data_IF_506892292758
#
_entry.id   IF_506892292758
#
_cell.length_a   1.000
_cell.length_b   1.000
_cell.length_c   1.000
_cell.angle_alpha   90.00
_cell.angle_beta   90.00
_cell.angle_gamma   90.00
#
_symmetry.space_group_name_H-M   'P 1'
#
loop_
_entity.id
_entity.type
_entity.pdbx_description
1 polymer ?
#
# COMPACT_ATOMS: atom_id res chain seq x y z
N UNK A 1 -3.19 -17.71 2.00
CA UNK A 1 -2.49 -16.61 3.10
C UNK A 1 -2.94 -16.29 4.57
N UNK A 2 -2.37 -15.72 5.39
CA UNK A 2 -2.55 -15.62 6.73
C UNK A 2 -3.82 -15.10 6.74
N UNK A 3 -3.73 -14.16 5.58
CA UNK A 3 -5.66 -13.14 5.94
C UNK A 3 -6.76 -14.59 5.59
N UNK A 4 -6.65 -15.37 4.56
CA UNK A 4 -7.64 -16.03 4.18
C UNK A 4 -7.94 -17.11 5.50
N UNK A 5 -6.64 -17.84 6.35
CA UNK A 5 -6.93 -18.30 7.43
C UNK A 5 -7.37 -17.99 8.60
N UNK A 6 -7.09 -16.85 8.82
CA UNK A 6 -7.54 -15.81 9.79
C UNK A 6 -9.50 -15.18 9.53
N UNK A 7 -9.24 -15.18 8.47
CA UNK A 7 -11.04 -14.92 8.13
C UNK A 7 -11.77 -15.94 7.66
N UNK A 8 -11.56 -17.23 7.31
CA UNK A 8 -11.99 -18.53 8.06
C UNK A 8 -12.00 -18.80 9.58
N UNK A 9 -10.74 -18.74 10.06
CA UNK A 9 -10.35 -18.66 12.05
C UNK A 9 -11.84 -18.14 12.67
N UNK A 10 -12.24 -16.97 12.06
CA UNK A 10 -13.08 -15.73 12.20
C UNK A 10 -14.55 -16.08 11.92
N UNK A 11 -14.97 -16.87 10.72
CA UNK A 11 -15.87 -16.62 9.85
C UNK A 11 -16.29 -15.25 9.25
N UNK A 12 -14.98 -14.67 8.43
CA UNK A 12 -15.34 -13.68 7.92
C UNK A 12 -15.56 -13.52 6.45
N UNK A 13 -16.56 -13.46 5.95
CA UNK A 13 -16.87 -13.70 4.51
C UNK A 13 -16.15 -13.18 3.60
N UNK A 14 -14.98 -13.31 2.81
CA UNK A 14 -14.14 -12.64 1.75
C UNK A 14 -15.08 -12.46 0.57
N UNK A 15 -15.27 -11.25 -0.19
CA UNK A 15 -15.65 -11.17 -1.42
C UNK A 15 -14.28 -10.74 -2.43
N UNK A 16 -14.65 -11.48 -3.65
CA UNK A 16 -13.79 -11.46 -4.73
C UNK A 16 -13.57 -10.08 -5.21
N UNK A 17 -12.56 -9.82 -5.07
CA UNK A 17 -11.96 -8.54 -6.44
C UNK A 17 -12.35 -8.70 -7.72
N UNK A 18 -13.50 -7.33 -8.01
CA UNK A 18 -13.16 -7.26 -9.62
C UNK A 18 -12.45 -6.79 -10.49
N UNK A 19 -12.24 -7.43 -11.32
CA UNK A 19 -11.08 -7.23 -12.35
C UNK A 19 -11.55 -5.73 -12.98
N UNK A 20 -10.30 -5.24 -13.44
CA UNK A 20 -10.68 -3.75 -14.50
C UNK A 20 -11.69 -3.86 -15.60
N UNK A 21 -12.84 -2.81 -15.75
CA UNK A 21 -13.94 -3.20 -17.23
C UNK A 21 -13.03 -2.35 -18.00
N UNK A 22 -12.89 -0.75 -17.60
CA UNK A 22 -12.11 0.10 -18.45
C UNK A 22 -10.97 0.92 -18.35
N UNK A 23 -10.62 1.47 -19.27
CA UNK A 23 -9.35 2.63 -19.07
C UNK A 23 -9.98 3.83 -19.59
N UNK A 24 -9.31 4.68 -18.52
CA UNK A 24 -9.55 6.13 -19.68
C UNK A 24 -8.39 6.75 -19.21
N UNK A 25 -7.73 7.10 -20.22
CA UNK A 25 -6.21 7.61 -20.58
C UNK A 25 -6.36 8.61 -21.67
N UNK A 26 -5.38 10.00 -20.99
CA UNK A 26 -5.09 10.68 -22.57
C UNK A 26 -6.42 11.18 -22.87
N UNK A 27 -7.89 11.27 -22.88
CA UNK A 27 -9.06 11.98 -22.77
C UNK A 27 -9.95 10.72 -23.49
N UNK A 28 -8.94 9.39 -23.76
CA UNK A 28 -10.14 8.36 -24.54
C UNK A 28 -10.40 7.48 -23.38
N UNK A 29 -11.43 6.95 -23.83
CA UNK A 29 -12.09 5.69 -23.29
C UNK A 29 -12.19 3.95 -23.87
N UNK A 30 -11.28 3.27 -23.23
CA UNK A 30 -11.02 1.76 -23.87
C UNK A 30 -11.79 0.39 -22.64
N UNK A 31 -11.86 -0.34 -23.36
CA UNK A 31 -12.43 -1.26 -22.27
C UNK A 31 -11.59 -2.45 -22.50
N UNK A 32 -10.99 -3.05 -21.14
CA UNK A 32 -9.92 -4.25 -21.21
C UNK A 32 -10.10 -5.47 -22.06
N UNK A 33 -11.38 -5.45 -22.75
CA UNK A 33 -12.33 -6.56 -23.34
C UNK A 33 -11.98 -6.45 -24.63
N UNK A 34 -11.75 -4.61 -25.37
CA UNK A 34 -11.51 -4.10 -26.44
C UNK A 34 -10.10 -4.05 -26.41
N UNK A 35 -9.13 -3.58 -25.54
CA UNK A 35 -7.73 -4.23 -25.54
C UNK A 35 -6.93 -5.39 -25.35
N UNK A 36 -7.91 -6.41 -25.19
CA UNK A 36 -7.08 -7.58 -25.06
C UNK A 36 -7.97 -8.63 -26.60
N UNK A 37 -8.81 -8.07 -27.50
CA UNK A 37 -8.81 -8.52 -28.38
C UNK A 37 -8.03 -7.48 -29.71
N UNK A 38 -7.57 -6.76 -29.52
CA UNK A 38 -6.87 -5.54 -30.55
C UNK A 38 -7.41 -4.87 -30.91
N UNK A 39 -9.20 -4.69 -30.81
CA UNK A 39 -9.90 -3.67 -30.86
C UNK A 39 -9.50 -1.99 -30.60
N UNK A 40 -9.23 -1.83 -29.45
CA UNK A 40 -8.81 -1.23 -28.91
C UNK A 40 -7.36 -1.13 -28.49
N UNK A 41 -6.54 0.14 -28.67
CA UNK A 41 -5.16 0.40 -28.47
C UNK A 41 -4.86 0.96 -27.00
N UNK A 42 -3.91 1.13 -26.28
CA UNK A 42 -3.75 1.76 -25.52
C UNK A 42 -2.96 3.09 -26.40
N UNK A 43 -3.03 4.56 -25.91
CA UNK A 43 -2.81 6.02 -26.96
C UNK A 43 -1.35 5.82 -26.15
N UNK A 44 -0.48 5.20 -25.86
CA UNK A 44 1.15 5.02 -25.29
C UNK A 44 1.80 4.47 -25.97
N UNK A 45 2.74 5.48 -26.76
CA UNK A 45 4.49 5.03 -27.39
C UNK A 45 4.76 4.04 -26.65
N UNK A 46 4.92 3.22 -27.39
CA UNK A 46 6.20 1.50 -26.98
C UNK A 46 5.10 0.81 -26.01
N UNK A 47 3.77 1.21 -25.86
CA UNK A 47 3.11 0.28 -25.10
C UNK A 47 2.53 -1.11 -26.05
N UNK A 48 2.74 -2.26 -25.54
CA UNK A 48 2.16 -3.81 -25.70
C UNK A 48 0.79 -3.42 -25.86
N UNK A 49 0.69 -4.36 -27.08
CA UNK A 49 -0.75 -4.85 -27.52
C UNK A 49 -1.41 -5.45 -26.38
N UNK A 50 -2.72 -5.52 -26.25
CA UNK A 50 -3.28 -6.84 -25.55
C UNK A 50 -3.20 -6.01 -24.01
N UNK A 51 -2.36 -5.34 -23.52
CA UNK A 51 -2.02 -5.49 -22.18
C UNK A 51 -1.92 -4.03 -21.51
N UNK A 52 -2.69 -3.63 -20.48
CA UNK A 52 -2.52 -2.64 -19.59
C UNK A 52 -1.14 -2.72 -18.66
N UNK A 53 -1.19 -3.73 -17.81
CA UNK A 53 0.12 -4.09 -16.65
C UNK A 53 1.28 -4.84 -17.63
N UNK A 54 2.33 -4.57 -16.90
CA UNK A 54 3.86 -5.12 -17.19
C UNK A 54 3.96 -4.33 -18.28
N UNK A 55 4.09 -3.71 -19.03
CA UNK A 55 4.71 -2.93 -19.78
C UNK A 55 6.16 -2.30 -19.89
N UNK A 56 6.78 -2.63 -18.50
CA UNK A 56 7.78 -2.20 -18.08
C UNK A 56 8.65 -3.48 -18.40
N UNK A 57 8.09 -4.62 -18.75
CA UNK A 57 9.11 -5.66 -18.46
C UNK A 57 10.07 -6.41 -19.60
N UNK A 58 9.61 -5.24 -20.78
CA UNK A 58 10.79 -5.47 -21.68
C UNK A 58 11.76 -4.62 -22.13
N UNK A 59 11.70 -4.06 -21.07
CA UNK A 59 12.68 -2.35 -20.63
C UNK A 59 13.54 -3.37 -19.70
N UNK A 60 13.34 -3.96 -19.08
CA UNK A 60 14.23 -4.39 -17.60
C UNK A 60 14.91 -6.24 -18.09
N UNK A 61 14.18 -6.83 -19.20
CA UNK A 61 14.21 -7.84 -19.07
C UNK A 61 15.90 -8.36 -18.94
N UNK A 62 16.78 -7.67 -19.73
CA UNK A 62 17.87 -7.91 -19.11
C UNK A 62 18.69 -7.90 -17.58
N UNK A 63 17.96 -7.10 -16.93
CA UNK A 63 18.45 -7.19 -15.39
C UNK A 63 17.59 -8.65 -14.63
N UNK A 64 16.31 -8.76 -15.21
CA UNK A 64 15.79 -10.04 -15.09
C UNK A 64 16.79 -11.42 -15.20
N UNK A 65 17.08 -11.26 -16.42
CA UNK A 65 18.28 -12.41 -17.16
C UNK A 65 19.68 -12.47 -15.99
N UNK A 66 19.74 -10.97 -15.73
CA UNK A 66 21.11 -11.29 -14.76
C UNK A 66 20.94 -11.78 -13.53
N UNK A 67 19.25 -11.38 -13.13
CA UNK A 67 19.09 -12.24 -11.57
C UNK A 67 19.09 -13.77 -11.73
N UNK A 68 18.78 -13.99 -12.50
CA UNK A 68 18.65 -15.55 -13.08
C UNK A 68 20.07 -16.07 -12.84
N UNK A 69 20.89 -15.06 -13.92
CA UNK A 69 21.91 -16.11 -14.05
C UNK A 69 23.24 -16.12 -13.42
N UNK A 70 23.21 -14.79 -12.01
CA UNK A 70 24.26 -14.79 -11.19
C UNK A 70 23.84 -14.79 -10.53
N UNK A 71 22.29 -15.17 -9.72
CA UNK A 71 21.50 -14.90 -8.68
C UNK A 71 21.30 -13.39 -8.08
N UNK A 72 20.78 -13.48 -6.65
CA UNK A 72 20.37 -12.39 -6.16
C UNK A 72 21.50 -11.88 -5.09
N UNK A 73 22.04 -12.70 -4.82
CA UNK A 73 23.79 -12.32 -4.05
C UNK A 73 24.81 -11.36 -4.70
N UNK A 74 24.31 -11.30 -6.02
CA UNK A 74 26.33 -11.38 -6.54
C UNK A 74 26.18 -9.58 -6.66
N UNK A 75 27.05 -8.80 -6.96
CA UNK A 75 27.40 -7.27 -6.79
C UNK A 75 26.89 -6.93 -7.11
N UNK A 76 26.91 -7.62 -8.93
CA UNK A 76 26.24 -6.64 -10.22
C UNK A 76 24.47 -6.44 -9.76
N UNK A 77 23.96 -7.78 -9.35
CA UNK A 77 22.56 -7.38 -8.49
C UNK A 77 22.06 -6.45 -8.02
N UNK A 78 22.85 -6.73 -6.89
CA UNK A 78 22.83 -6.18 -5.58
C UNK A 78 23.30 -4.44 -5.97
N UNK A 79 24.19 -3.92 -6.91
CA UNK A 79 24.32 -2.46 -7.41
C UNK A 79 22.94 -1.75 -7.93
N UNK A 80 21.47 -3.05 -8.25
CA UNK A 80 20.39 -2.15 -8.62
C UNK A 80 19.38 -1.93 -7.98
N UNK A 81 20.54 -1.48 -5.96
CA UNK A 81 19.18 -0.71 -5.08
C UNK A 81 19.79 0.37 -5.16
N UNK A 82 21.05 0.27 -5.70
CA UNK A 82 21.04 2.41 -5.45
C UNK A 82 21.03 3.05 -7.16
N UNK A 83 20.20 2.27 -7.66
CA UNK A 83 19.96 3.32 -8.82
C UNK A 83 18.00 3.12 -8.71
N UNK A 84 16.74 3.97 -9.85
CA UNK A 84 15.48 4.41 -9.12
C UNK A 84 14.87 3.20 -10.39
N UNK A 85 13.80 3.05 -10.40
CA UNK A 85 13.10 2.07 -10.83
C UNK A 85 12.92 3.25 -12.37
N UNK A 86 12.90 4.53 -12.11
CA UNK A 86 13.09 5.34 -13.04
C UNK A 86 13.80 5.50 -14.18
N UNK A 87 15.41 5.26 -12.97
CA UNK A 87 16.65 5.15 -14.19
C UNK A 87 16.80 3.56 -14.83
N UNK A 88 16.01 2.64 -14.22
CA UNK A 88 16.23 1.47 -14.66
C UNK A 88 15.29 1.49 -15.92
N UNK A 89 14.34 1.81 -16.15
CA UNK A 89 13.68 2.07 -17.27
C UNK A 89 14.07 2.98 -18.58
N UNK A 90 15.17 3.97 -17.86
CA UNK A 90 15.58 5.14 -18.90
C UNK A 90 16.73 4.44 -19.51
N UNK A 91 17.22 3.29 -18.66
CA UNK A 91 18.18 2.70 -19.34
C UNK A 91 18.28 1.78 -20.14
N UNK A 92 16.82 0.57 -19.92
CA UNK A 92 16.25 -0.01 -20.59
C UNK A 92 15.78 0.76 -22.13
N UNK A 93 15.86 1.78 -22.15
CA UNK A 93 15.25 2.60 -23.71
C UNK A 93 13.67 3.01 -23.66
N UNK A 94 13.21 2.53 -22.41
CA UNK A 94 11.37 2.90 -22.16
C UNK A 94 11.41 4.63 -22.58
N UNK A 95 10.16 4.41 -23.25
CA UNK A 95 9.65 6.13 -23.32
C UNK A 95 9.57 6.81 -22.48
N UNK A 96 9.47 7.94 -22.55
CA UNK A 96 8.52 8.75 -21.40
C UNK A 96 7.33 7.66 -20.96
N UNK A 97 6.38 7.84 -22.16
CA UNK A 97 4.92 7.03 -22.13
C UNK A 97 5.15 5.96 -21.33
N UNK A 98 6.03 5.46 -21.52
CA UNK A 98 5.85 3.59 -20.67
C UNK A 98 6.12 4.11 -19.04
N UNK A 99 7.31 4.85 -19.16
CA UNK A 99 7.59 5.94 -17.43
C UNK A 99 6.07 6.37 -17.09
N UNK A 100 5.45 7.29 -17.22
CA UNK A 100 4.10 7.42 -16.89
C UNK A 100 3.04 6.42 -16.79
N UNK A 101 2.99 5.51 -18.01
CA UNK A 101 2.14 4.33 -17.71
C UNK A 101 2.72 3.35 -16.59
N UNK A 102 3.83 3.26 -16.55
CA UNK A 102 4.56 2.89 -15.06
C UNK A 102 3.84 3.06 -13.96
N UNK A 103 3.89 4.76 -13.72
CA UNK A 103 3.56 5.61 -12.76
C UNK A 103 2.10 5.66 -12.38
N UNK A 104 1.42 5.05 -13.38
CA UNK A 104 -0.05 5.11 -13.13
C UNK A 104 -0.77 3.75 -12.89
N UNK A 105 0.44 2.66 -13.37
CA UNK A 105 0.21 1.20 -12.77
C UNK A 105 0.43 0.62 -12.43
N UNK A 106 1.94 0.59 -11.71
CA UNK A 106 2.74 -0.05 -11.07
C UNK A 106 3.35 0.54 -10.05
N UNK A 107 3.15 1.57 -9.96
CA UNK A 107 3.75 2.25 -8.90
C UNK A 107 2.62 3.08 -8.01
N UNK A 108 1.34 3.28 -8.68
CA UNK A 108 -0.02 3.79 -8.03
C UNK A 108 -0.19 2.50 -6.70
N UNK A 109 -0.04 1.30 -7.19
CA UNK A 109 0.03 0.19 -5.98
C UNK A 109 0.58 0.19 -4.83
N UNK A 110 2.38 0.67 -5.24
CA UNK A 110 2.78 0.59 -3.97
C UNK A 110 3.13 1.82 -3.46
N UNK A 111 2.25 3.01 -3.73
CA UNK A 111 1.63 4.53 -3.44
C UNK A 111 3.13 5.32 -3.34
N UNK A 112 3.95 5.11 -3.98
CA UNK A 112 5.53 5.41 -4.73
C UNK A 112 5.41 5.84 -5.93
N UNK A 113 6.86 7.04 -5.59
CA UNK A 113 7.28 7.46 -6.96
C UNK A 113 8.44 6.74 -7.61
N UNK A 114 8.38 6.51 -9.15
CA UNK A 114 9.71 5.34 -9.61
C UNK A 114 10.92 5.96 -9.50
N UNK A 115 10.95 7.19 -8.80
CA UNK A 115 12.27 8.23 -8.66
C UNK A 115 12.80 8.07 -7.30
N UNK A 116 11.51 7.46 -6.82
CA UNK A 116 12.49 6.95 -5.28
C UNK A 116 12.13 5.39 -4.49
N UNK A 117 11.66 4.63 -5.85
CA UNK A 117 11.71 3.32 -5.69
C UNK A 117 13.20 2.55 -5.84
N UNK A 118 13.50 0.92 -5.44
CA UNK A 118 14.81 0.90 -5.63
C UNK A 118 14.59 -0.47 -7.01
N UNK A 119 15.54 -0.43 -8.05
CA UNK A 119 15.53 -0.51 -8.83
C UNK A 119 15.38 -2.46 -9.12
N UNK A 120 16.18 -2.80 -7.79
CA UNK A 120 16.28 -4.08 -7.38
C UNK A 120 14.91 -4.71 -6.84
N UNK A 121 14.05 -3.84 -6.32
CA UNK A 121 12.89 -4.65 -5.71
C UNK A 121 11.87 -4.96 -6.96
N UNK A 122 11.81 -3.55 -8.01
CA UNK A 122 11.08 -3.85 -9.00
C UNK A 122 11.12 -5.17 -9.72
N UNK A 123 12.81 -5.18 -9.58
CA UNK A 123 13.25 -6.51 -10.85
C UNK A 123 12.86 -7.87 -10.20
N UNK A 124 13.41 -7.77 -8.77
CA UNK A 124 13.12 -9.23 -7.54
C UNK A 124 11.24 -9.22 -7.95
N UNK A 125 10.44 -8.10 -7.63
CA UNK A 125 8.91 -7.79 -7.37
C UNK A 125 8.68 -8.54 -8.94
N UNK A 126 9.09 -8.55 -10.26
CA UNK A 126 8.53 -9.11 -11.28
C UNK A 126 8.97 -10.45 -11.98
N UNK A 127 10.31 -11.12 -11.08
CA UNK A 127 10.65 -12.57 -10.89
C UNK A 127 9.27 -13.03 -10.19
N UNK A 128 9.25 -12.70 -8.96
CA UNK A 128 7.88 -13.23 -7.89
C UNK A 128 6.64 -13.37 -8.18
N UNK A 129 6.17 -12.32 -9.31
CA UNK A 129 4.82 -12.19 -10.16
C UNK A 129 5.21 -13.51 -10.87
N UNK A 130 6.15 -13.64 -11.63
CA UNK A 130 5.94 -14.37 -12.88
C UNK A 130 5.55 -15.91 -12.13
N UNK A 131 5.90 -16.26 -11.03
CA UNK A 131 5.45 -17.58 -10.68
C UNK A 131 4.40 -17.63 -9.63
N UNK A 132 3.45 -16.60 -9.23
CA UNK A 132 2.02 -16.53 -9.03
C UNK A 132 1.39 -17.52 -10.26
N UNK A 133 0.76 -18.14 -9.46
CA UNK A 133 -0.54 -18.93 -9.94
C UNK A 133 -1.70 -17.92 -10.43
N UNK A 134 -2.79 -17.97 -11.30
CA UNK A 134 -3.87 -17.17 -11.63
C UNK A 134 -4.71 -17.67 -10.33
N UNK A 135 -4.71 -18.46 -9.48
CA UNK A 135 -5.55 -19.06 -8.48
C UNK A 135 -5.42 -18.18 -7.03
N UNK A 136 -4.44 -17.18 -6.57
CA UNK A 136 -4.48 -15.94 -6.12
C UNK A 136 -6.00 -15.47 -6.03
N UNK A 137 -6.68 -15.39 -4.98
CA UNK A 137 -8.12 -14.61 -4.67
C UNK A 137 -7.99 -13.66 -4.24
N UNK A 138 -7.62 -12.46 -4.74
CA UNK A 138 -7.87 -11.05 -4.33
C UNK A 138 -9.36 -11.17 -3.67
N UNK A 139 -9.33 -10.04 -2.64
CA UNK A 139 -10.52 -9.29 -2.31
C UNK A 139 -10.48 -8.40 -1.53
N UNK A 140 -12.22 -8.25 -0.72
CA UNK A 140 -12.16 -8.10 0.35
C UNK A 140 -13.04 -8.61 1.87
N UNK A 141 -12.86 -8.38 3.16
CA UNK A 141 -13.86 -8.73 4.25
C UNK A 141 -15.15 -8.27 3.70
N UNK A 142 -16.07 -8.86 3.78
CA UNK A 142 -17.56 -8.46 3.84
C UNK A 142 -17.71 -7.32 5.03
N UNK A 143 -18.03 -5.93 4.60
CA UNK A 143 -18.37 -5.00 5.53
C UNK A 143 -17.37 -4.56 5.72
N UNK A 144 -16.14 -4.75 4.99
CA UNK A 144 -14.83 -3.80 5.61
C UNK A 144 -13.65 -5.07 5.87
N UNK A 145 -11.86 -4.20 5.52
CA UNK A 145 -11.28 -5.33 6.24
C UNK A 145 -10.91 -4.77 7.25
N UNK A 146 -11.58 -4.01 7.80
CA UNK A 146 -11.89 -3.64 9.92
C UNK A 146 -11.74 -4.50 9.91
N UNK A 147 -12.73 -5.17 9.83
CA UNK A 147 -13.65 -6.87 10.45
C UNK A 147 -12.51 -7.37 10.93
N UNK A 148 -11.73 -7.50 10.26
CA UNK A 148 -10.57 -8.48 11.20
C UNK A 148 -9.81 -8.03 12.09
N UNK A 149 -9.36 -7.01 12.37
CA UNK A 149 -8.74 -6.17 13.52
C UNK A 149 -9.67 -6.04 14.94
N UNK A 150 -10.93 -5.68 14.50
CA UNK A 150 -12.44 -5.37 15.04
C UNK A 150 -12.37 -6.67 16.04
N UNK A 151 -12.76 -7.70 14.87
CA UNK A 151 -12.69 -9.40 15.74
C UNK A 151 -11.55 -9.53 16.43
N UNK A 152 -10.39 -9.72 16.36
CA UNK A 152 -8.96 -9.90 16.90
C UNK A 152 -8.75 -8.65 18.64
N UNK A 153 -9.66 -7.73 18.22
CA UNK A 153 -10.01 -6.76 19.33
C UNK A 153 -11.30 -7.31 20.22
N UNK A 154 -11.96 -7.70 19.83
CA UNK A 154 -12.84 -8.08 20.73
C UNK A 154 -12.41 -9.24 21.13
N UNK A 155 -11.86 -10.22 20.69
CA UNK A 155 -11.75 -11.29 21.31
C UNK A 155 -10.14 -11.35 22.89
N UNK A 156 -9.32 -10.03 22.52
CA UNK A 156 -8.78 -9.53 23.26
C UNK A 156 -9.13 -9.05 24.36
N UNK A 157 -10.67 -8.03 24.51
CA UNK A 157 -11.36 -7.42 25.57
C UNK A 157 -10.45 -6.68 26.27
N UNK A 158 -10.24 -6.85 27.64
CA UNK A 158 -10.03 -6.08 27.89
C UNK A 158 -8.59 -5.79 28.19
N UNK A 159 -7.96 -7.14 27.54
CA UNK A 159 -6.42 -6.73 27.22
C UNK A 159 -6.14 -5.64 26.85
N UNK A 160 -6.74 -4.61 25.86
CA UNK A 160 -6.80 -3.58 25.00
C UNK A 160 -7.01 -2.38 25.95
N UNK A 161 -5.69 -1.78 25.76
CA UNK A 161 -6.03 -0.48 26.78
C UNK A 161 -5.73 0.68 25.58
N UNK A 162 -7.04 1.14 24.72
CA UNK A 162 -7.56 2.43 24.32
C UNK A 162 -7.32 4.01 24.78
N UNK A 163 -6.89 4.86 23.82
CA UNK A 163 -6.88 6.27 23.88
C UNK A 163 -5.33 6.21 24.95
N UNK A 164 -4.62 5.78 24.99
CA UNK A 164 -2.90 5.48 25.41
C UNK A 164 -1.96 5.58 24.70
N UNK A 165 -1.53 6.87 24.18
CA UNK A 165 -0.97 7.13 22.86
C UNK A 165 1.15 6.86 23.28
N UNK A 166 1.59 6.18 23.22
CA UNK A 166 3.15 6.30 23.85
C UNK A 166 3.68 7.22 23.34
N UNK A 167 4.30 8.12 24.46
CA UNK A 167 5.28 9.50 24.06
C UNK A 167 6.61 9.19 24.44
N UNK A 168 7.07 8.00 25.65
CA UNK A 168 8.31 7.80 25.44
C UNK A 168 8.24 6.37 26.26
N UNK A 169 9.51 5.57 25.99
CA UNK A 169 10.05 4.30 26.03
C UNK A 169 11.36 4.52 26.68
N UNK A 170 11.43 3.89 27.66
CA UNK A 170 12.44 3.49 28.65
C UNK A 170 12.67 2.41 28.98
N UNK A 171 14.18 1.58 28.70
CA UNK A 171 14.40 0.38 28.77
C UNK A 171 16.01 0.32 29.16
N UNK A 172 15.90 -1.22 30.10
CA UNK A 172 17.31 -1.27 30.29
C UNK A 172 17.54 -2.96 30.19
N UNK A 173 18.21 -3.65 30.75
CA UNK A 173 18.27 -5.34 30.84
C UNK A 173 16.90 -6.13 31.88
N UNK A 174 16.90 -4.90 32.46
CA UNK A 174 15.66 -5.47 33.32
C UNK A 174 14.36 -5.63 32.70
N UNK A 175 13.95 -4.58 31.90
CA UNK A 175 12.73 -4.62 31.11
C UNK A 175 12.46 -3.12 31.12
N UNK A 176 11.22 -2.49 30.28
CA UNK A 176 11.00 -1.22 30.05
C UNK A 176 9.92 -0.06 30.92
N UNK A 177 10.20 0.48 30.69
CA UNK A 177 9.09 1.45 31.09
C UNK A 177 7.92 2.19 29.82
N UNK A 178 7.04 1.74 29.91
CA UNK A 178 6.27 2.79 28.64
C UNK A 178 5.10 3.84 29.10
N UNK A 179 5.36 5.08 29.00
CA UNK A 179 5.53 6.52 29.54
C UNK A 179 3.70 6.85 27.73
N UNK A 180 2.78 6.61 28.90
CA UNK A 180 1.57 6.99 27.84
C UNK A 180 0.79 8.26 28.13
N UNK A 181 0.04 8.82 26.95
CA UNK A 181 -0.71 9.53 27.32
C UNK A 181 -2.01 9.44 27.62
N UNK A 182 -2.70 9.55 28.44
CA UNK A 182 -4.07 9.24 28.80
C UNK A 182 -4.99 10.55 29.59
N UNK A 183 -5.97 10.56 28.90
CA UNK A 183 -6.73 12.00 29.08
C UNK A 183 -6.03 12.72 29.51
N UNK A 184 -5.32 13.73 28.78
CA UNK A 184 -4.08 14.68 29.63
C UNK A 184 -3.10 14.81 30.37
N UNK A 185 -3.06 13.14 30.95
CA UNK A 185 -2.24 12.62 32.29
C UNK A 185 -0.66 11.65 31.19
N UNK A 186 0.02 11.73 32.09
CA UNK A 186 1.35 11.14 31.55
C UNK A 186 0.79 9.40 32.35
N UNK A 187 1.08 8.56 32.25
CA UNK A 187 0.91 7.16 32.87
C UNK A 187 2.08 6.22 32.35
N UNK A 188 2.75 5.62 33.48
CA UNK A 188 3.81 4.81 33.19
C UNK A 188 3.10 3.55 33.37
N UNK A 189 3.45 2.32 32.55
CA UNK A 189 3.60 1.17 32.20
C UNK A 189 5.11 0.55 32.63
N UNK A 190 5.05 -0.49 33.51
CA UNK A 190 6.47 -0.85 33.61
C UNK A 190 6.00 -2.21 32.89
N UNK A 191 6.96 -3.09 32.17
CA UNK A 191 6.83 -4.61 31.39
C UNK A 191 8.61 -5.17 31.25
N UNK A 192 8.02 -6.80 31.00
CA UNK A 192 10.04 -7.39 31.10
C UNK A 192 9.64 -6.94 29.38
N UNK A 193 8.93 -7.26 28.69
CA UNK A 193 9.14 -6.64 27.09
C UNK A 193 8.46 -5.93 25.98
N UNK A 194 8.61 -5.40 25.46
CA UNK A 194 8.01 -4.57 24.55
C UNK A 194 7.97 -4.77 23.23
N UNK A 195 6.75 -4.81 21.84
CA UNK A 195 6.70 -5.30 20.60
C UNK A 195 6.19 -3.76 20.51
N UNK A 196 7.07 -3.15 19.84
CA UNK A 196 6.68 -1.87 18.85
C UNK A 196 5.85 -2.19 17.58
N UNK A 197 4.86 -2.05 17.14
CA UNK A 197 4.08 -2.20 16.42
C UNK A 197 3.79 -0.96 15.14
N UNK A 198 4.71 -0.06 15.33
CA UNK A 198 4.00 1.39 15.07
C UNK A 198 5.13 1.39 13.86
N UNK A 199 4.54 2.50 12.99
CA UNK A 199 4.97 2.51 11.59
C UNK A 199 5.93 3.13 11.87
N UNK A 200 7.12 3.43 11.11
CA UNK A 200 8.60 4.28 11.30
C UNK A 200 8.19 5.68 11.38
N UNK A 201 7.43 6.03 10.24
CA UNK A 201 6.38 7.19 10.02
C UNK A 201 6.24 8.44 11.68
N UNK A 202 6.01 7.19 12.67
CA UNK A 202 5.81 7.64 13.84
C UNK A 202 6.23 7.63 14.73
N UNK A 203 7.69 6.24 14.41
CA UNK A 203 8.74 5.61 15.80
C UNK A 203 9.51 6.43 15.68
N UNK A 204 9.71 7.03 14.99
CA UNK A 204 11.03 8.08 14.73
C UNK A 204 10.45 9.77 15.65
N UNK A 205 8.90 9.74 16.24
CA UNK A 205 9.00 11.27 17.05
C UNK A 205 8.61 10.59 18.35
N UNK A 206 9.01 9.04 18.94
CA UNK A 206 8.31 8.88 19.94
C UNK A 206 10.01 8.95 20.89
N UNK A 207 10.20 9.43 22.35
CA UNK A 207 11.13 9.76 23.07
C UNK A 207 11.50 8.12 23.37
N UNK A 208 13.12 7.64 22.92
CA UNK A 208 13.39 6.43 23.31
C UNK A 208 14.84 6.21 24.29
N UNK A 209 14.48 5.65 25.37
CA UNK A 209 16.04 6.33 26.21
C UNK A 209 16.30 4.79 26.54
N UNK A 210 17.83 4.34 26.66
CA UNK A 210 18.75 4.37 25.41
C UNK A 210 18.08 4.74 24.47
N UNK A 211 18.57 5.07 23.45
CA UNK A 211 18.45 5.38 22.33
C UNK A 211 18.79 4.07 21.51
N UNK A 212 17.88 3.65 20.21
CA UNK A 212 18.57 2.17 19.69
C UNK A 212 19.97 2.50 19.23
N UNK A 213 19.75 1.47 18.47
CA UNK A 213 21.74 1.37 17.81
C UNK A 213 21.34 2.81 16.83
N UNK A 214 22.43 2.85 15.84
CA UNK A 214 22.47 4.10 14.90
C UNK A 214 22.13 2.99 13.61
N UNK A 215 22.13 2.07 13.33
CA UNK A 215 21.92 1.25 12.62
C UNK A 215 20.19 1.21 12.25
N UNK A 216 19.62 0.93 13.28
CA UNK A 216 18.33 1.22 13.25
C UNK A 216 17.75 2.38 13.49
N UNK A 217 18.56 3.49 14.15
CA UNK A 217 17.79 4.68 13.97
C UNK A 217 18.32 5.25 12.66
N UNK A 218 18.87 5.36 11.99
CA UNK A 218 19.39 5.58 10.45
C UNK A 218 18.10 4.66 9.60
N UNK A 219 17.71 3.53 10.13
CA UNK A 219 16.24 2.85 9.20
C UNK A 219 15.41 3.59 9.59
N UNK A 220 15.01 3.56 10.87
CA UNK A 220 13.41 4.29 11.15
C UNK A 220 13.48 5.80 10.88
N UNK A 221 14.41 6.57 10.68
CA UNK A 221 14.58 7.98 10.22
C UNK A 221 14.55 7.68 8.16
N UNK A 222 14.75 7.11 8.05
CA UNK A 222 14.93 6.88 6.38
C UNK A 222 14.11 5.57 6.16
N UNK A 223 13.22 5.08 6.15
CA UNK A 223 11.90 4.27 5.75
C UNK A 223 11.11 5.09 4.92
N UNK A 224 11.00 4.75 3.35
CA UNK A 224 10.36 5.79 3.36
C UNK A 224 8.98 4.48 2.81
N UNK A 225 8.03 5.93 2.80
CA UNK A 225 6.72 5.66 3.25
C UNK A 225 5.78 6.11 1.90
N UNK A 226 4.71 5.39 1.44
CA UNK A 226 4.16 6.30 0.13
C UNK A 226 3.13 6.92 0.62
N UNK A 227 2.18 7.54 -0.22
CA UNK A 227 1.59 8.90 -0.21
C UNK A 227 -0.15 7.83 -0.95
N UNK A 228 -1.19 7.63 0.12
CA UNK A 228 -2.35 7.67 -0.32
C UNK A 228 -3.75 8.46 -0.36
N UNK A 229 -4.16 8.95 -1.26
CA UNK A 229 -5.36 9.34 -0.52
C UNK A 229 -6.81 8.56 -1.38
N UNK A 230 -8.17 8.04 -0.31
CA UNK A 230 -9.29 7.89 -0.91
C UNK A 230 -10.11 8.57 -0.82
N UNK A 231 -11.04 9.12 -2.15
CA UNK A 231 -11.87 9.84 -2.06
C UNK A 231 -13.16 8.93 -2.80
N UNK A 232 -14.50 9.13 -1.39
CA UNK A 232 -15.43 8.35 -2.03
C UNK A 232 -16.52 9.22 -1.90
N UNK A 233 -17.06 8.47 -3.31
CA UNK A 233 -18.00 9.21 -4.38
C UNK A 233 -19.37 8.53 -4.19
N UNK A 234 -20.30 9.60 -3.59
CA UNK A 234 -21.54 8.81 -3.69
C UNK A 234 -22.97 9.18 -4.30
N UNK A 235 -23.48 8.58 -4.94
CA UNK A 235 -24.48 8.83 -6.22
C UNK A 235 -25.46 8.17 -5.31
N UNK A 236 -26.94 8.85 -6.13
CA UNK A 236 -28.40 7.98 -6.21
C UNK A 236 -28.45 6.94 -6.83
N UNK A 237 -27.75 6.90 -7.88
CA UNK A 237 -27.98 5.59 -8.41
C UNK A 237 -26.73 4.85 -9.11
N UNK A 238 -26.31 4.05 -10.16
CA UNK A 238 -25.30 3.00 -10.12
C UNK A 238 -25.24 3.21 -11.92
N UNK A 239 -25.02 3.90 -12.45
CA UNK A 239 -24.90 4.48 -13.88
C UNK A 239 -23.92 3.73 -14.36
N UNK A 240 -23.28 3.47 -13.36
CA UNK A 240 -21.89 2.39 -14.14
C UNK A 240 -21.84 0.93 -14.48
N UNK A 241 -23.44 0.43 -13.82
CA UNK A 241 -24.06 -0.84 -13.88
C UNK A 241 -24.81 -0.70 -15.28
N UNK A 242 -24.86 0.21 -16.18
CA UNK A 242 -25.47 0.11 -17.32
C UNK A 242 -24.90 -0.71 -18.49
N UNK A 243 -24.98 -1.37 -19.25
CA UNK A 243 -24.12 -1.98 -20.19
C UNK A 243 -23.60 -1.74 -21.35
N UNK A 244 -23.76 -0.11 -21.67
CA UNK A 244 -23.38 0.97 -22.45
C UNK A 244 -22.23 1.58 -21.28
N UNK A 245 -21.90 1.95 -20.22
CA UNK A 245 -20.83 1.82 -19.56
C UNK A 245 -19.61 1.24 -19.96
N UNK A 246 -18.37 2.35 -19.49
CA UNK A 246 -17.04 1.09 -19.19
C UNK A 246 -16.84 0.75 -18.07
N UNK A 247 -17.96 0.74 -17.42
CA UNK A 247 -17.80 -0.45 -16.22
C UNK A 247 -17.79 -0.10 -14.92
N UNK A 248 -17.64 -0.63 -13.81
CA UNK A 248 -17.17 -0.56 -12.87
C UNK A 248 -15.99 -0.14 -11.86
N UNK A 249 -15.03 -0.71 -12.79
CA UNK A 249 -13.17 -0.49 -12.54
C UNK A 249 -12.82 -0.03 -13.37
N UNK A 250 -12.78 1.51 -13.07
CA UNK A 250 -11.50 1.90 -14.13
C UNK A 250 -10.61 2.17 -14.02
N UNK A 251 -9.66 2.16 -14.47
CA UNK A 251 -7.58 2.31 -14.86
C UNK A 251 -7.84 3.72 -15.47
N UNK A 252 -6.88 5.09 -14.66
CA UNK A 252 -7.18 6.51 -15.39
C UNK A 252 -5.75 6.50 -15.11
N UNK A 253 -5.09 7.79 -16.18
CA UNK A 253 -4.03 8.67 -15.80
C UNK A 253 -4.38 9.92 -15.31
N UNK A 254 -5.42 10.41 -14.81
CA UNK A 254 -5.69 11.37 -14.03
C UNK A 254 -5.55 11.50 -12.48
N UNK A 255 -5.43 12.39 -12.11
CA UNK A 255 -5.30 12.47 -10.34
C UNK A 255 -5.88 11.25 -9.84
N UNK A 256 -7.06 10.93 -9.79
CA UNK A 256 -7.71 9.71 -9.17
C UNK A 256 -7.13 8.29 -9.42
N UNK A 257 -6.48 7.84 -10.31
CA UNK A 257 -5.62 6.63 -10.55
C UNK A 257 -6.83 5.69 -10.94
N UNK A 258 -7.45 5.13 -9.89
CA UNK A 258 -8.18 3.78 -9.78
C UNK A 258 -9.89 4.87 -9.51
N UNK A 259 -10.26 4.39 -9.93
CA UNK A 259 -12.09 4.52 -9.84
C UNK A 259 -12.92 2.98 -9.93
N UNK A 260 -13.53 2.94 -8.48
CA UNK A 260 -14.41 1.50 -9.18
C UNK A 260 -15.46 1.52 -8.00
N UNK A 261 -16.17 0.71 -8.04
CA UNK A 261 -17.62 0.66 -7.17
C UNK A 261 -16.93 -0.49 -5.91
N UNK A 262 -17.39 0.76 -5.12
CA UNK A 262 -17.04 0.26 -3.58
C UNK A 262 -18.16 -0.12 -2.87
N UNK A 263 -19.36 -0.26 -2.80
CA UNK A 263 -20.81 -0.42 -2.42
C UNK A 263 -21.20 -1.02 -2.66
N UNK A 264 -20.56 -2.59 -3.38
CA UNK A 264 -20.86 -3.91 -4.53
C UNK A 264 -22.05 -4.92 -3.20
N UNK A 265 -21.29 -4.74 -2.08
CA UNK A 265 -22.19 -5.62 -0.93
C UNK A 265 -23.23 -4.75 -0.51
N UNK A 266 -23.71 -3.34 -0.53
CA UNK A 266 -24.44 -2.69 -0.13
C UNK A 266 -26.20 -2.98 -0.78
N UNK A 267 -27.18 -3.39 -0.24
CA UNK A 267 -28.56 -3.29 -1.62
C UNK A 267 -29.31 -1.64 -1.21
N UNK A 268 -29.91 -1.70 -2.46
CA UNK A 268 -31.01 -0.85 -2.98
C UNK A 268 -30.04 -0.07 -4.33
N UNK A 269 -30.48 1.22 -5.06
CA UNK A 269 -29.95 1.81 -5.86
C UNK A 269 -28.56 2.79 -5.92
N UNK A 270 -28.61 3.14 -4.85
CA UNK A 270 -27.62 4.06 -4.16
C UNK A 270 -26.01 3.43 -4.24
N UNK A 271 -24.86 4.08 -4.87
CA UNK A 271 -23.25 3.48 -4.88
C UNK A 271 -22.39 4.12 -4.31
N UNK A 272 -21.77 3.75 -4.32
CA UNK A 272 -20.13 4.18 -3.85
C UNK A 272 -18.83 4.01 -5.28
N UNK A 273 -18.52 5.37 -5.38
CA UNK A 273 -17.18 5.07 -6.65
C UNK A 273 -16.05 5.68 -5.75
N UNK A 274 -15.16 4.88 -5.68
CA UNK A 274 -13.65 5.27 -4.61
C UNK A 274 -12.62 5.08 -5.64
N UNK A 275 -12.09 6.48 -5.52
CA UNK A 275 -11.21 6.70 -5.48
C UNK A 275 -9.28 5.82 -5.10
N UNK A 276 -8.67 5.69 -5.80
CA UNK A 276 -6.98 5.24 -5.28
C UNK A 276 -6.20 6.22 -5.84
N UNK A 277 -6.17 7.21 -5.41
CA UNK A 277 -4.99 8.12 -5.78
C UNK A 277 -3.68 8.10 -4.79
N UNK A 278 -2.60 8.04 -5.54
CA UNK A 278 -1.37 7.68 -4.62
C UNK A 278 -0.20 8.15 -5.60
N UNK A 279 0.80 8.35 -4.61
CA UNK A 279 2.03 8.50 -4.92
C UNK A 279 2.42 9.98 -4.81
N UNK A 280 2.60 11.10 -6.20
CA UNK A 280 2.72 12.01 -6.43
C UNK A 280 1.77 13.02 -6.85
N UNK A 281 0.63 12.44 -7.42
CA UNK A 281 -1.20 13.13 -6.94
C UNK A 281 -1.21 13.01 -5.61
N UNK A 282 -1.25 12.23 -4.89
CA UNK A 282 -2.05 12.28 -3.66
C UNK A 282 -1.03 13.29 -2.91
N UNK A 283 0.38 13.50 -3.08
CA UNK A 283 1.03 14.91 -2.58
C UNK A 283 0.49 15.77 -3.23
N UNK A 284 0.31 16.11 -4.26
CA UNK A 284 -0.33 17.49 -4.90
C UNK A 284 -1.66 17.72 -4.44
N UNK A 285 -2.78 16.08 -4.24
CA UNK A 285 -3.86 17.07 -4.16
C UNK A 285 -4.03 16.81 -2.03
N UNK A 286 -2.87 16.95 -1.76
CA UNK A 286 -2.73 16.59 0.04
C UNK A 286 -2.70 18.14 0.45
N UNK A 287 -2.16 19.28 -0.66
CA UNK A 287 -1.83 20.84 -0.19
C UNK A 287 -3.38 21.57 -0.88
N UNK A 288 -4.31 20.61 -1.11
CA UNK A 288 -5.98 21.44 -1.81
C UNK A 288 -6.66 21.47 -0.34
N UNK A 289 -7.31 21.61 -0.15
CA UNK A 289 -8.61 21.96 0.61
C UNK A 289 -9.18 21.13 0.16
N UNK A 290 -10.73 20.35 0.77
CA UNK A 290 -11.55 19.18 1.20
C UNK A 290 -12.41 19.79 -0.21
N UNK A 291 -13.25 20.72 -0.60
CA UNK A 291 -13.28 20.69 -1.52
C UNK A 291 -13.44 20.86 -2.82
N UNK A 292 -12.15 21.30 -3.27
CA UNK A 292 -10.90 21.31 -4.02
C UNK A 292 -10.44 19.93 -4.60
N UNK A 293 -10.65 18.92 -3.72
CA UNK A 293 -10.29 17.66 -4.08
C UNK A 293 -11.52 17.11 -4.62
N UNK A 294 -12.55 17.22 -3.80
CA UNK A 294 -14.35 16.31 -4.62
C UNK A 294 -14.38 17.43 -5.72
N UNK A 295 -14.16 18.69 -6.13
CA UNK A 295 -14.36 19.03 -7.28
C UNK A 295 -13.49 18.41 -8.38
N UNK A 296 -12.43 18.26 -7.99
CA UNK A 296 -11.10 17.08 -8.95
C UNK A 296 -11.71 16.12 -9.03
N UNK A 297 -12.58 15.62 -7.84
CA UNK A 297 -12.65 13.82 -8.58
C UNK A 297 -14.52 14.08 -8.89
N UNK A 298 -14.78 14.93 -9.05
CA UNK A 298 -16.20 15.49 -9.43
C UNK A 298 -15.90 15.36 -11.18
N UNK A 299 -15.13 16.39 -10.92
CA UNK A 299 -14.67 16.64 -12.94
C UNK A 299 -14.14 15.39 -13.19
N UNK A 300 -13.25 14.54 -13.19
CA UNK A 300 -12.62 13.30 -13.57
C UNK A 300 -13.75 12.19 -13.65
N UNK A 301 -14.66 12.30 -12.61
CA UNK A 301 -15.93 11.21 -12.54
C UNK A 301 -17.02 11.79 -14.20
N UNK A 302 -17.01 12.65 -14.12
CA UNK A 302 -18.04 13.44 -15.64
C UNK A 302 -17.21 12.78 -16.54
N UNK A 303 -15.09 13.43 -16.63
CA UNK A 303 -15.12 12.96 -18.12
C UNK A 303 -14.94 11.22 -18.37
N UNK A 304 -15.27 10.78 -17.49
CA UNK A 304 -15.49 9.23 -17.87
C UNK A 304 -16.79 8.35 -17.57
N UNK A 305 -17.81 9.04 -16.53
CA UNK A 305 -18.89 8.64 -16.93
C UNK A 305 -19.98 10.27 -16.87
N UNK A 306 -20.06 10.43 -17.95
CA UNK A 306 -20.71 11.88 -18.18
C UNK A 306 -21.78 12.35 -17.66
N UNK A 307 -22.84 11.04 -17.18
CA UNK A 307 -24.07 11.14 -16.13
C UNK A 307 -24.00 10.90 -14.62
N UNK A 308 -22.60 11.04 -14.61
CA UNK A 308 -22.06 10.95 -13.30
C UNK A 308 -22.64 12.20 -12.10
N UNK A 309 -22.93 13.68 -13.01
CA UNK A 309 -23.31 14.62 -11.92
C UNK A 309 -25.02 14.52 -11.75
N UNK A 310 -25.00 14.19 -12.46
CA UNK A 310 -27.16 14.04 -12.52
C UNK A 310 -27.34 12.89 -10.86
N UNK A 311 -26.42 12.42 -10.84
CA UNK A 311 -27.16 11.33 -9.74
C UNK A 311 -25.44 12.04 -8.72
N UNK A 312 -25.36 12.61 -8.33
CA UNK A 312 -24.13 13.35 -7.44
C UNK A 312 -24.69 13.28 -5.94
N UNK A 313 -24.47 13.11 -5.15
CA UNK A 313 -25.05 12.91 -3.74
C UNK A 313 -23.80 13.61 -2.59
N UNK A 314 -22.62 13.25 -2.47
CA UNK A 314 -21.65 13.54 -1.91
C UNK A 314 -20.20 12.90 -1.38
N UNK A 315 -19.59 13.28 -0.83
CA UNK A 315 -18.67 13.07 -1.09
C UNK A 315 -17.23 12.87 0.14
N UNK A 316 -16.69 12.23 0.46
CA UNK A 316 -15.71 12.38 2.15
C UNK A 316 -14.20 12.19 1.42
N UNK A 317 -13.39 12.68 1.61
CA UNK A 317 -12.12 12.35 1.60
C UNK A 317 -10.89 11.58 2.92
N UNK A 318 -9.89 11.02 2.58
CA UNK A 318 -8.99 10.41 3.17
C UNK A 318 -7.71 10.61 2.80
N UNK A 319 -6.84 11.81 3.62
CA UNK A 319 -5.77 11.21 3.20
C UNK A 319 -4.69 11.07 4.15
N UNK A 320 -4.32 9.68 3.86
CA UNK A 320 -4.01 8.85 5.40
C UNK A 320 -2.80 9.78 5.74
N UNK A 321 -1.63 10.44 5.00
CA UNK A 321 -0.48 11.26 5.12
C UNK A 321 -0.87 12.53 6.28
N UNK A 322 -2.16 13.20 5.97
CA UNK A 322 -2.97 13.56 7.28
C UNK A 322 -3.20 13.64 9.00
N UNK A 323 -3.24 11.69 8.64
CA UNK A 323 -3.58 11.05 10.09
C UNK A 323 -2.24 11.16 11.00
N UNK A 324 -3.30 11.69 12.18
CA UNK A 324 -1.64 11.79 13.52
C UNK A 324 -1.23 10.59 13.62
N UNK A 325 -1.95 9.22 13.56
CA UNK A 325 -1.55 7.97 14.00
C UNK A 325 -0.34 7.27 12.89
N UNK A 326 -0.20 7.54 12.09
CA UNK A 326 0.19 6.85 10.79
C UNK A 326 0.72 7.71 9.70
N UNK A 327 0.75 8.97 9.38
CA UNK A 327 1.02 10.15 8.57
C UNK A 327 1.78 9.14 7.55
N UNK A 328 0.97 8.40 6.70
CA UNK A 328 1.98 7.98 5.69
C UNK A 328 0.64 6.96 5.49
N UNK A 329 0.83 6.29 3.79
CA UNK A 329 0.13 4.81 3.29
C UNK A 329 0.95 3.84 3.94
N UNK A 330 1.46 2.66 3.35
CA UNK A 330 2.56 1.47 3.87
C UNK A 330 3.66 2.00 3.35
N UNK A 331 4.64 1.20 3.43
CA UNK A 331 6.17 1.11 3.36
C UNK A 331 6.55 0.97 1.81
N UNK A 332 7.78 1.25 1.04
CA UNK A 332 8.49 0.63 -0.05
C UNK A 332 10.02 0.98 0.00
N UNK A 333 10.05 -0.25 -0.87
CA UNK A 333 11.79 -0.06 -0.95
C UNK A 333 12.20 0.81 -1.26
N UNK A 334 12.72 2.01 -0.90
CA UNK A 334 13.54 3.58 -1.44
C UNK A 334 14.58 3.01 -2.24
N UNK A 335 15.65 3.91 -2.72
CA UNK A 335 17.10 3.90 -3.66
C UNK A 335 17.89 3.67 -2.16
N UNK A 336 18.84 2.50 -2.26
CA UNK A 336 19.77 2.49 -1.58
C UNK A 336 19.03 1.86 0.07
N UNK A 337 17.88 1.10 0.02
CA UNK A 337 17.44 0.97 1.28
C UNK A 337 17.49 -1.03 1.84
N UNK A 338 18.18 -1.11 0.68
CA UNK A 338 18.10 -2.98 0.95
C UNK A 338 18.88 -3.09 2.77
N UNK A 339 18.23 -4.41 3.16
CA UNK A 339 18.74 -4.26 4.36
C UNK A 339 18.20 -3.89 6.05
N UNK A 340 17.11 -2.63 5.26
CA UNK A 340 16.42 -1.84 6.01
C UNK A 340 15.27 -2.25 6.77
N UNK A 341 14.62 -3.78 6.20
CA UNK A 341 13.24 -4.62 6.56
C UNK A 341 13.97 -5.67 7.82
N UNK A 342 15.67 -5.83 7.65
CA UNK A 342 16.24 -6.55 8.36
C UNK A 342 16.48 -6.05 9.61
N UNK A 343 17.24 -4.95 9.58
CA UNK A 343 17.45 -3.87 10.81
C UNK A 343 16.15 -3.70 11.61
N UNK A 344 15.24 -3.35 10.74
CA UNK A 344 13.78 -2.80 11.65
C UNK A 344 12.73 -3.96 12.16
N UNK A 345 13.32 -5.14 11.88
CA UNK A 345 13.17 -6.73 12.52
C UNK A 345 13.71 -6.90 13.96
N UNK A 346 14.97 -6.23 13.64
CA UNK A 346 16.03 -6.93 14.52
C UNK A 346 15.39 -6.49 16.02
N UNK A 347 15.37 -7.25 17.29
CA UNK A 347 15.03 -7.24 18.36
C UNK A 347 16.05 -5.75 18.76
N UNK A 348 16.12 -5.05 19.81
CA UNK A 348 16.95 -4.36 20.95
C UNK A 348 16.65 -4.93 22.23
N UNK A 349 17.50 -5.08 22.99
CA UNK A 349 17.42 -5.28 24.21
C UNK A 349 16.27 -6.14 24.59
N UNK A 350 15.30 -5.64 25.63
CA UNK A 350 13.55 -6.24 25.81
C UNK A 350 12.76 -5.72 24.56
N UNK A 351 13.06 -4.76 23.88
CA UNK A 351 12.04 -4.27 23.13
C UNK A 351 12.24 -5.18 21.24
N UNK A 352 11.30 -5.30 20.62
CA UNK A 352 11.01 -6.32 19.94
C UNK A 352 10.29 -5.28 18.82
N UNK A 353 9.89 -5.85 17.65
CA UNK A 353 9.40 -4.91 16.60
C UNK A 353 8.52 -5.86 15.57
N UNK A 354 7.45 -4.98 15.22
CA UNK A 354 6.34 -5.86 14.30
C UNK A 354 6.01 -4.48 13.61
N UNK A 355 5.20 -4.91 12.35
CA UNK A 355 4.47 -4.09 11.36
C UNK A 355 5.38 -4.77 9.96
N UNK A 356 3.96 -4.25 9.15
CA UNK A 356 4.43 -4.61 7.81
C UNK A 356 5.75 -4.26 6.99
N UNK A 357 6.36 -3.22 7.54
CA UNK A 357 8.13 -3.05 7.53
C UNK A 357 8.73 -3.53 7.74
N UNK A 358 8.57 -4.31 8.41
CA UNK A 358 9.06 -5.58 9.33
C UNK A 358 9.00 -6.62 8.70
N UNK A 359 8.24 -7.26 7.22
CA UNK A 359 8.08 -7.99 6.64
C UNK A 359 8.62 -8.44 5.45
N UNK A 360 8.03 -10.04 5.26
CA UNK A 360 8.98 -10.51 3.98
C UNK A 360 8.12 -9.94 3.08
N UNK A 361 6.38 -10.15 3.27
CA UNK A 361 5.38 -9.61 2.82
C UNK A 361 5.12 -8.04 2.81
N UNK A 362 5.98 -6.99 2.66
CA UNK A 362 5.84 -5.89 2.76
C UNK A 362 4.68 -4.98 2.43
N UNK A 363 4.53 -3.97 2.76
CA UNK A 363 3.10 -3.14 2.13
C UNK A 363 1.62 -3.85 1.97
N UNK A 364 1.66 -5.02 3.28
CA UNK A 364 -0.17 -5.72 3.32
C UNK A 364 0.06 -5.96 4.57
N UNK A 365 -1.44 -6.42 4.60
CA UNK A 365 -2.08 -6.87 5.62
C UNK A 365 -1.89 -8.69 6.32
N UNK A 366 -0.96 -9.15 4.87
CA UNK A 366 -0.43 -10.53 5.19
C UNK A 366 0.78 -10.45 5.69
N UNK A 367 1.74 -9.49 5.24
CA UNK A 367 3.03 -8.69 5.79
C UNK A 367 2.97 -8.24 7.08
N UNK A 368 1.73 -7.83 7.82
CA UNK A 368 1.29 -7.45 9.57
C UNK A 368 1.37 -8.75 10.43
N UNK A 369 0.27 -9.56 9.83
CA UNK A 369 0.09 -10.93 10.47
C UNK A 369 1.59 -11.78 10.31
N UNK A 370 2.25 -11.70 9.48
CA UNK A 370 3.73 -12.20 9.37
C UNK A 370 4.46 -11.71 10.76
N UNK A 371 4.46 -10.50 10.06
CA UNK A 371 5.34 -9.65 12.01
C UNK A 371 5.20 -10.16 13.00
N UNK A 372 3.84 -10.34 12.96
CA UNK A 372 3.16 -10.34 14.73
C UNK A 372 3.12 -12.31 14.57
N UNK A 373 3.08 -13.34 13.62
CA UNK A 373 3.63 -13.73 14.26
C UNK A 373 5.41 -14.40 14.20
N UNK A 374 6.17 -14.15 13.41
CA UNK A 374 7.53 -14.04 13.81
C UNK A 374 7.70 -13.55 15.13
N UNK A 375 6.99 -12.37 15.62
CA UNK A 375 7.87 -11.62 16.66
C UNK A 375 7.16 -12.38 17.73
N UNK A 376 6.56 -12.89 18.07
CA UNK A 376 5.55 -14.33 18.58
C UNK A 376 6.74 -15.26 18.99
N UNK A 377 7.49 -15.75 18.53
CA UNK A 377 8.47 -16.73 18.15
C UNK A 377 9.56 -16.24 18.69
N UNK A 378 9.84 -15.16 18.48
CA UNK A 378 11.13 -14.36 18.96
C UNK A 378 10.99 -13.95 20.69
N UNK A 379 10.37 -13.01 21.27
CA UNK A 379 9.45 -13.72 22.38
C UNK A 379 9.79 -14.93 23.17
N UNK A 380 9.28 -15.78 22.53
CA UNK A 380 9.25 -17.66 23.37
C UNK A 380 10.61 -17.87 23.14
N UNK A 381 11.34 -17.62 22.47
CA UNK A 381 12.84 -18.02 22.49
C UNK A 381 13.86 -17.18 23.50
N UNK A 382 13.04 -15.59 23.74
CA UNK A 382 13.92 -15.12 25.03
C UNK A 382 13.55 -15.23 26.05
N UNK A 383 12.22 -15.88 26.22
CA UNK A 383 12.25 -16.67 27.62
C UNK A 383 12.82 -17.82 27.74
N UNK A 384 13.06 -18.71 27.09
CA UNK A 384 14.35 -19.80 27.36
C UNK A 384 15.43 -19.80 27.38
N UNK A 385 15.49 -18.15 27.01
CA UNK A 385 17.36 -17.75 27.45
C UNK A 385 17.49 -16.88 28.26
#
# INVERSE_FOLDING_TARGET
>A
TYIHEYCKKFDLKVLPAKQYDGVYVKGQTSTIKGLRSGRDLLPFKGALEGKLFGQEVQYIQKWIDLVKQKGISSPEVQALDKISVEDILKKGGAPKDIIDLYTYANATEETAVPSKMSALYMVLSNIRTSNFSENTVEGRIFGGNDQLPKTLAKKLGTKIMYNRALQRLDYDSNGITATVKENERLVQIPAKKCVLAIPASILKNIDINPGFSIEKINCINNQQYGHAMKIAMQYRQRFWDDKNSIGQRVFTDTPLRRVYHFSIDQPGPRGILLSFTSGEDAIKLGRLDKNERLNIAQKTCRNIWPEAPNFWEKGVVKYWNEDPWVKASYSFAGVGQKGFREILAKPEGPVFFAGEHTAIQRASMNGAIESGMRVTEELKRAEIS
#
